data_IF_052870558562
#
_entry.id   IF_052870558562
#
_cell.length_a   1.000
_cell.length_b   1.000
_cell.length_c   1.000
_cell.angle_alpha   90.00
_cell.angle_beta   90.00
_cell.angle_gamma   90.00
#
_symmetry.space_group_name_H-M   'P 1'
#
loop_
_entity.id
_entity.type
_entity.pdbx_description
1 polymer ?
#
# COMPACT_ATOMS: atom_id res chain seq x y z
N UNK A 1 10.86 27.52 -4.76
CA UNK A 1 11.77 28.40 -4.73
C UNK A 1 12.65 27.97 -3.62
N UNK A 2 12.53 27.40 -2.13
CA UNK A 2 13.18 26.24 -1.69
C UNK A 2 14.32 25.75 -2.17
N UNK A 3 14.01 24.42 -3.22
CA UNK A 3 14.63 23.35 -3.81
C UNK A 3 15.73 24.40 -4.45
N UNK A 4 15.69 25.17 -5.15
CA UNK A 4 16.42 26.09 -6.19
C UNK A 4 17.51 26.52 -5.25
N UNK A 5 17.23 27.50 -4.28
CA UNK A 5 18.31 28.07 -3.45
C UNK A 5 19.31 26.71 -2.87
N UNK A 6 18.32 25.77 -1.92
CA UNK A 6 18.95 24.66 -1.32
C UNK A 6 19.92 23.84 -2.44
N UNK A 7 19.58 24.10 -3.67
CA UNK A 7 20.03 23.23 -4.98
C UNK A 7 19.92 21.35 -4.65
N UNK A 8 18.47 21.31 -4.40
CA UNK A 8 18.24 19.90 -3.94
C UNK A 8 18.83 18.74 -5.00
N UNK A 9 19.31 18.20 -5.26
CA UNK A 9 19.57 16.99 -6.01
C UNK A 9 18.20 16.18 -6.42
N UNK A 10 17.59 16.21 -5.91
CA UNK A 10 16.07 15.27 -5.74
C UNK A 10 15.65 16.10 -5.65
N UNK A 11 14.88 17.00 -7.04
CA UNK A 11 13.60 17.58 -6.85
C UNK A 11 12.32 16.94 -7.52
N UNK A 12 11.03 16.58 -7.69
CA UNK A 12 10.28 15.95 -8.13
C UNK A 12 8.80 17.18 -8.65
N UNK A 13 8.99 17.86 -9.73
CA UNK A 13 7.58 18.17 -10.09
C UNK A 13 6.85 17.94 -11.43
N UNK A 14 5.46 18.50 -11.48
CA UNK A 14 4.87 18.46 -12.89
C UNK A 14 4.89 16.83 -13.27
N UNK A 15 5.59 16.51 -14.35
CA UNK A 15 5.40 15.04 -14.85
C UNK A 15 6.26 14.05 -14.66
N UNK A 16 6.89 14.63 -13.33
CA UNK A 16 7.93 13.60 -12.86
C UNK A 16 7.35 13.40 -11.43
N UNK A 17 6.37 13.88 -10.91
CA UNK A 17 5.72 13.93 -9.24
C UNK A 17 4.92 12.73 -9.64
N UNK A 18 4.99 11.71 -8.55
CA UNK A 18 4.26 10.35 -8.11
C UNK A 18 3.73 10.23 -6.62
N UNK A 19 3.36 9.11 -6.50
CA UNK A 19 3.16 9.06 -4.90
C UNK A 19 4.16 8.76 -4.29
N UNK A 20 4.84 9.80 -3.34
CA UNK A 20 6.23 9.39 -3.07
C UNK A 20 6.78 8.10 -2.69
N UNK A 21 6.21 7.20 -1.92
CA UNK A 21 6.69 6.06 -1.58
C UNK A 21 6.45 4.80 -2.28
N UNK A 22 5.74 5.24 -3.35
CA UNK A 22 5.84 4.58 -4.98
C UNK A 22 7.64 5.15 -5.80
N UNK A 23 7.44 6.59 -5.95
CA UNK A 23 8.50 6.69 -6.46
C UNK A 23 9.76 6.97 -5.89
N UNK A 24 10.46 6.92 -4.43
CA UNK A 24 11.39 6.76 -3.77
C UNK A 24 12.43 5.59 -4.26
N UNK A 25 11.95 4.70 -4.06
CA UNK A 25 12.06 3.07 -4.02
C UNK A 25 11.94 2.90 -6.05
N UNK A 26 11.56 3.11 -6.75
CA UNK A 26 11.52 3.07 -8.34
C UNK A 26 12.29 3.92 -9.13
N UNK A 27 12.89 4.68 -8.45
CA UNK A 27 14.01 5.73 -8.67
C UNK A 27 15.19 4.97 -7.96
N UNK A 28 15.46 4.18 -7.20
CA UNK A 28 16.51 3.91 -6.64
C UNK A 28 17.15 4.45 -5.46
N UNK A 29 16.43 5.43 -5.06
CA UNK A 29 17.22 6.91 -3.94
C UNK A 29 17.46 6.06 -2.32
N UNK A 30 16.03 5.09 -2.08
CA UNK A 30 15.63 4.56 -1.27
C UNK A 30 16.33 2.91 -1.84
N UNK A 31 18.05 2.45 -0.40
CA UNK A 31 18.20 0.59 -0.59
C UNK A 31 18.00 0.22 0.56
N UNK A 32 18.52 -1.01 0.76
CA UNK A 32 18.26 -1.69 1.59
C UNK A 32 19.57 -1.28 2.86
N UNK A 33 18.75 -1.66 4.06
CA UNK A 33 20.05 -0.81 5.27
C UNK A 33 19.93 0.65 5.48
N UNK A 34 19.49 1.23 4.48
CA UNK A 34 19.26 3.24 4.90
C UNK A 34 18.21 3.09 6.09
N UNK A 35 18.56 4.43 6.69
CA UNK A 35 17.71 4.69 7.94
C UNK A 35 16.51 6.02 6.86
N UNK A 36 15.59 6.22 6.54
CA UNK A 36 14.72 7.06 5.88
C UNK A 36 13.73 7.50 7.06
N UNK A 37 13.51 9.06 7.12
CA UNK A 37 13.03 9.70 7.83
C UNK A 37 12.40 10.52 6.61
N UNK A 38 10.54 10.77 6.55
CA UNK A 38 9.96 11.53 5.74
C UNK A 38 8.73 12.26 6.22
N UNK A 39 7.81 13.24 5.58
CA UNK A 39 7.21 14.40 6.03
C UNK A 39 5.73 13.64 6.56
N UNK A 40 6.09 12.19 5.92
CA UNK A 40 4.32 11.47 5.50
C UNK A 40 4.51 9.85 6.69
N UNK A 41 3.37 10.13 7.39
CA UNK A 41 3.29 8.82 8.23
C UNK A 41 3.74 7.55 7.67
N UNK A 42 3.12 7.01 6.13
CA UNK A 42 3.53 6.27 5.37
C UNK A 42 5.29 6.03 5.50
N UNK A 43 6.13 6.75 5.73
CA UNK A 43 7.73 6.09 5.19
C UNK A 43 8.04 5.23 5.76
N UNK A 44 7.46 4.65 6.59
CA UNK A 44 7.55 2.59 6.92
C UNK A 44 7.24 2.32 5.91
N UNK A 45 6.87 2.35 4.92
CA UNK A 45 6.48 1.74 3.38
C UNK A 45 8.28 1.17 3.17
N UNK A 46 8.93 1.94 3.26
CA UNK A 46 10.47 1.62 2.83
C UNK A 46 11.30 0.14 3.42
N UNK A 47 10.83 0.01 4.61
CA UNK A 47 10.70 -1.41 5.33
C UNK A 47 10.93 -2.64 4.34
N UNK A 48 9.73 -2.40 3.16
CA UNK A 48 9.77 -3.54 2.69
C UNK A 48 11.23 -3.82 1.77
N UNK A 49 12.06 -2.90 1.83
CA UNK A 49 13.33 -3.00 1.13
C UNK A 49 14.58 -3.63 2.11
N UNK A 50 14.08 -3.64 3.40
CA UNK A 50 14.96 -4.06 4.59
C UNK A 50 15.68 -2.74 5.04
N UNK A 51 15.19 -1.51 4.45
CA UNK A 51 15.32 -0.11 5.50
C UNK A 51 14.72 0.15 6.86
N UNK A 52 14.89 0.79 7.38
CA UNK A 52 14.38 1.44 8.70
C UNK A 52 13.67 3.00 8.49
N UNK A 53 12.67 3.03 8.24
CA UNK A 53 11.87 3.69 7.66
C UNK A 53 11.02 4.35 8.55
N UNK A 54 10.59 5.76 8.68
CA UNK A 54 9.33 6.07 10.01
C UNK A 54 9.08 7.83 9.57
N UNK A 55 7.84 8.01 9.66
CA UNK A 55 7.19 9.28 9.48
C UNK A 55 7.59 10.34 10.44
N UNK A 56 8.37 11.28 10.32
CA UNK A 56 8.39 12.40 11.22
C UNK A 56 7.47 13.65 11.34
N UNK A 57 7.49 14.63 12.25
CA UNK A 57 6.97 15.94 12.37
C UNK A 57 7.88 16.64 11.61
N UNK A 58 7.44 18.04 11.40
CA UNK A 58 8.11 19.13 10.80
C UNK A 58 8.99 19.56 11.08
N UNK A 59 9.38 19.73 12.81
CA UNK A 59 9.94 19.97 13.84
C UNK A 59 11.31 19.10 13.59
N UNK A 60 11.25 17.62 13.47
CA UNK A 60 12.17 16.89 13.56
C UNK A 60 12.94 16.90 11.89
N UNK A 61 12.09 17.47 10.92
CA UNK A 61 12.32 17.00 9.43
C UNK A 61 13.03 18.32 9.07
N UNK A 62 12.71 19.84 10.05
CA UNK A 62 13.56 20.71 9.96
C UNK A 62 14.77 20.40 10.85
N UNK A 63 14.99 19.98 11.72
CA UNK A 63 16.51 19.56 12.87
C UNK A 63 17.44 18.33 11.61
N UNK A 64 16.52 17.73 11.04
CA UNK A 64 17.63 16.87 10.41
C UNK A 64 18.05 17.16 8.99
N UNK A 65 17.05 18.57 8.59
CA UNK A 65 17.78 19.39 6.97
C UNK A 65 19.11 20.34 7.66
N UNK A 66 18.73 20.37 9.02
CA UNK A 66 19.82 21.26 9.84
C UNK A 66 21.21 20.65 9.83
N UNK A 67 20.99 19.72 10.39
CA UNK A 67 21.90 18.57 11.34
C UNK A 67 22.38 17.53 10.66
N UNK A 68 21.60 16.94 9.60
CA UNK A 68 22.03 15.50 9.09
C UNK A 68 21.63 14.33 10.21
N UNK A 69 21.26 14.58 11.06
CA UNK A 69 20.63 13.77 12.56
C UNK A 69 19.30 14.01 13.33
N UNK A 70 18.93 12.65 13.73
CA UNK A 70 17.67 12.75 14.56
C UNK A 70 17.63 11.65 15.68
N UNK A 71 17.26 11.95 16.99
CA UNK A 71 17.28 11.41 17.91
C UNK A 71 15.85 9.80 17.60
N UNK A 72 16.49 9.02 17.82
CA UNK A 72 15.27 8.04 18.25
C UNK A 72 15.38 6.77 19.75
N UNK A 73 14.12 7.30 19.72
CA UNK A 73 14.44 5.52 21.01
C UNK A 73 14.01 4.37 19.79
N UNK A 74 15.15 3.57 20.39
CA UNK A 74 14.98 1.80 19.43
C UNK A 74 13.47 1.62 19.68
N UNK A 75 12.53 0.84 18.84
CA UNK A 75 11.43 0.32 19.03
C UNK A 75 11.98 -0.82 19.16
N UNK A 76 10.95 -1.80 19.95
CA UNK A 76 11.25 -3.16 20.66
C UNK A 76 10.19 -3.89 18.99
N UNK A 77 10.61 -4.82 19.16
CA UNK A 77 10.06 -5.41 18.05
C UNK A 77 9.14 -6.59 17.99
N UNK A 78 7.97 -6.53 17.24
CA UNK A 78 6.62 -7.30 17.61
C UNK A 78 6.97 -8.41 16.14
N UNK A 79 7.49 -9.57 16.00
CA UNK A 79 7.59 -10.47 14.63
C UNK A 79 5.99 -11.07 14.67
N UNK A 80 5.66 -11.28 13.07
CA UNK A 80 5.21 -11.98 12.68
C UNK A 80 5.28 -13.10 11.82
N UNK A 81 4.70 -14.20 11.97
CA UNK A 81 5.10 -15.40 11.42
C UNK A 81 4.50 -15.86 10.50
N UNK A 82 4.41 -15.93 8.95
CA UNK A 82 3.21 -16.29 8.09
C UNK A 82 3.86 -18.14 7.77
N UNK A 83 2.89 -18.97 7.96
CA UNK A 83 2.80 -19.95 7.60
C UNK A 83 2.33 -20.72 5.77
N UNK A 84 2.44 -21.74 5.84
CA UNK A 84 1.17 -22.23 4.63
C UNK A 84 1.99 -21.64 3.14
N UNK A 85 0.37 -21.58 2.52
CA UNK A 85 0.18 -21.67 1.14
C UNK A 85 -0.66 -20.23 1.39
N UNK A 86 -0.33 -18.93 0.27
CA UNK A 86 -1.19 -17.77 -0.35
C UNK A 86 -2.61 -18.59 -0.74
N UNK A 87 -3.90 -18.05 -0.37
CA UNK A 87 -4.58 -18.05 -1.22
C UNK A 87 -5.06 -18.03 -2.37
N UNK A 88 -5.71 -18.28 -3.57
CA UNK A 88 -5.94 -17.19 -4.60
C UNK A 88 -6.45 -16.26 -4.36
N UNK A 89 -6.14 -15.01 -5.16
CA UNK A 89 -6.59 -13.32 -4.71
C UNK A 89 -5.75 -12.78 -3.87
N UNK A 90 -5.09 -13.70 -2.71
CA UNK A 90 -4.95 -13.12 -1.81
C UNK A 90 -3.52 -12.58 -1.98
N UNK A 91 -3.29 -10.69 -1.21
CA UNK A 91 -2.15 -10.54 -1.52
C UNK A 91 -1.46 -10.09 -0.22
N UNK A 92 -0.23 -9.72 -0.43
CA UNK A 92 0.42 -8.46 0.86
C UNK A 92 -0.43 -7.83 1.42
N UNK A 93 -1.60 -7.44 0.83
CA UNK A 93 -2.83 -6.08 1.27
C UNK A 93 -3.49 -6.87 2.02
N UNK A 94 -3.78 -8.34 1.62
CA UNK A 94 -4.96 -9.24 2.96
C UNK A 94 -4.40 -9.39 3.59
N UNK A 95 -2.70 -10.01 3.77
CA UNK A 95 -1.84 -10.14 4.67
C UNK A 95 -1.73 -9.43 5.95
N UNK A 96 -1.83 -8.43 5.99
CA UNK A 96 -1.41 -6.92 6.76
C UNK A 96 -2.88 -6.16 7.15
N UNK A 97 -4.08 -6.57 6.53
CA UNK A 97 -5.30 -6.25 6.92
C UNK A 97 -5.64 -7.50 8.12
N UNK A 98 -5.27 -8.62 7.83
CA UNK A 98 -5.85 -9.62 8.48
C UNK A 98 -5.02 -9.59 10.23
N UNK A 99 -3.47 -8.94 9.82
CA UNK A 99 -2.85 -8.41 11.01
C UNK A 99 -3.24 -7.30 12.15
N UNK A 100 -3.64 -6.23 11.30
CA UNK A 100 -4.06 -5.16 11.37
C UNK A 100 -5.67 -5.31 12.46
N UNK A 101 -6.54 -6.50 11.76
CA UNK A 101 -7.63 -6.91 12.62
C UNK A 101 -7.89 -7.84 13.84
N UNK A 102 -6.47 -8.60 13.52
CA UNK A 102 -5.92 -9.05 14.85
C UNK A 102 -5.57 -8.16 16.15
N UNK A 103 -4.68 -7.64 15.76
CA UNK A 103 -3.91 -6.79 16.01
C UNK A 103 -4.52 -4.97 17.01
N UNK A 104 -5.09 -4.81 16.17
CA UNK A 104 -5.99 -3.71 16.50
C UNK A 104 -5.55 -2.75 16.00
N UNK A 105 -5.67 -1.01 15.52
CA UNK A 105 -5.36 0.27 15.56
C UNK A 105 -3.75 0.40 16.16
N UNK A 106 -3.90 0.09 17.66
CA UNK A 106 -2.57 0.66 18.48
C UNK A 106 -2.06 -0.95 19.08
N UNK A 107 -2.40 -1.93 18.35
CA UNK A 107 -1.97 -3.46 18.61
C UNK A 107 0.05 -2.86 18.58
N UNK A 108 0.42 -2.27 17.59
CA UNK A 108 2.22 -2.16 17.85
C UNK A 108 2.18 -1.07 17.97
N UNK A 109 1.95 -0.33 18.83
CA UNK A 109 2.16 1.04 19.35
C UNK A 109 3.76 1.13 19.65
N UNK A 110 4.60 2.21 19.31
CA UNK A 110 5.95 2.50 19.74
C UNK A 110 6.69 1.08 19.64
N UNK A 111 6.32 0.11 18.84
CA UNK A 111 7.15 -1.18 18.42
C UNK A 111 7.33 -1.01 16.77
N UNK A 112 8.32 -1.94 15.95
CA UNK A 112 8.20 -2.11 15.00
C UNK A 112 7.78 -3.59 14.76
N UNK A 113 7.36 -4.04 13.53
CA UNK A 113 6.57 -4.73 13.65
C UNK A 113 7.42 -5.53 11.79
N UNK A 114 8.05 -7.01 12.30
CA UNK A 114 8.66 -7.38 11.82
C UNK A 114 7.73 -8.31 10.90
N UNK A 115 7.70 -8.81 9.94
CA UNK A 115 6.98 -9.42 8.49
C UNK A 115 8.16 -11.03 8.46
N UNK A 116 7.94 -12.34 8.32
CA UNK A 116 8.62 -13.11 7.99
C UNK A 116 8.06 -14.58 7.82
N UNK A 117 8.52 -15.70 7.48
CA UNK A 117 8.38 -17.17 6.90
C UNK A 117 8.10 -16.80 5.28
N UNK A 118 7.95 -18.41 5.29
CA UNK A 118 8.17 -18.47 3.57
C UNK A 118 7.06 -17.99 2.40
N UNK A 119 5.58 -17.77 3.52
CA UNK A 119 4.95 -16.71 2.34
C UNK A 119 5.36 -15.49 1.86
N UNK A 120 6.07 -14.82 2.77
CA UNK A 120 6.69 -13.72 2.84
C UNK A 120 8.01 -13.68 1.52
N UNK A 121 8.38 -14.37 1.81
CA UNK A 121 10.09 -14.57 0.95
C UNK A 121 9.30 -14.75 -0.64
N UNK A 122 8.19 -14.99 -0.46
CA UNK A 122 7.69 -14.95 -2.55
C UNK A 122 7.13 -13.90 -2.31
N UNK A 123 6.98 -13.13 -2.49
CA UNK A 123 6.41 -11.80 -2.35
C UNK A 123 7.15 -11.27 -2.99
N UNK A 124 6.32 -10.36 -3.95
CA UNK A 124 6.86 -8.92 -4.56
C UNK A 124 7.31 -8.27 -3.95
N UNK A 125 8.17 -7.56 -4.33
CA UNK A 125 8.38 -6.14 -3.19
C UNK A 125 7.50 -5.16 -3.20
N UNK A 126 6.65 -5.08 -4.59
CA UNK A 126 5.71 -4.12 -4.42
C UNK A 126 4.42 -4.73 -4.00
N UNK A 127 3.77 -6.44 -3.28
CA UNK A 127 3.33 -6.59 -2.32
C UNK A 127 3.65 -6.50 -0.60
N UNK A 128 4.87 -6.72 -0.93
CA UNK A 128 5.66 -6.24 0.96
C UNK A 128 5.70 -4.88 1.02
N UNK A 129 5.80 -3.82 0.12
CA UNK A 129 5.79 -2.45 -0.14
C UNK A 129 3.97 -2.28 1.19
N UNK A 130 3.11 -2.94 0.19
CA UNK A 130 1.47 -2.87 0.34
C UNK A 130 1.69 -3.52 2.27
N UNK A 131 2.67 -4.57 2.54
CA UNK A 131 2.35 -4.69 3.93
C UNK A 131 2.81 -3.39 4.87
N UNK A 132 4.16 -3.23 4.85
CA UNK A 132 5.32 -2.24 5.24
C UNK A 132 4.64 -0.77 5.33
N UNK A 133 3.95 -0.60 4.06
CA UNK A 133 3.12 0.69 4.06
C UNK A 133 1.72 0.91 5.28
N UNK A 134 1.12 -0.15 5.43
CA UNK A 134 0.27 -0.39 6.69
C UNK A 134 0.47 -0.20 8.16
N UNK A 135 2.19 -0.72 8.26
CA UNK A 135 2.83 -0.84 9.89
C UNK A 135 2.09 -0.03 10.79
N UNK A 136 1.73 1.11 10.07
CA UNK A 136 1.55 2.80 10.70
C UNK A 136 -0.15 2.51 11.40
N UNK A 137 -0.83 1.74 10.49
CA UNK A 137 -2.46 1.22 11.02
C UNK A 137 -2.68 0.40 12.12
N UNK A 138 -1.67 0.26 12.35
CA UNK A 138 -1.53 -0.67 13.79
C UNK A 138 -0.96 0.14 14.95
N UNK A 139 -0.87 1.33 14.48
CA UNK A 139 0.51 2.04 15.52
C UNK A 139 2.08 2.25 15.82
N UNK A 140 2.32 1.48 14.52
CA UNK A 140 3.68 0.66 14.70
C UNK A 140 4.40 1.41 14.16
N UNK A 141 5.75 2.18 14.60
CA UNK A 141 6.61 2.77 14.01
C UNK A 141 7.42 2.87 12.99
N UNK A 142 7.60 1.56 12.48
CA UNK A 142 8.30 0.85 11.66
C UNK A 142 7.49 -0.27 11.52
N UNK A 143 7.13 -0.91 10.00
CA UNK A 143 7.13 -2.34 9.21
C UNK A 143 8.42 -2.54 8.56
N UNK A 144 8.91 -3.23 8.37
CA UNK A 144 9.93 -4.16 7.96
C UNK A 144 10.21 -5.57 7.78
N UNK A 145 10.60 -6.26 6.30
CA UNK A 145 10.89 -7.22 5.76
C UNK A 145 12.46 -7.57 6.05
N UNK A 146 12.76 -8.43 6.00
CA UNK A 146 14.44 -8.81 5.83
C UNK A 146 14.74 -8.62 4.33
N UNK A 147 15.74 -8.01 3.84
CA UNK A 147 16.01 -8.10 2.25
C UNK A 147 17.00 -9.44 2.14
N UNK A 148 16.17 -9.81 0.59
CA UNK A 148 16.08 -11.40 0.34
C UNK A 148 16.72 -11.13 -1.49
N UNK A 149 17.16 -12.12 -2.06
CA UNK A 149 17.55 -12.38 -3.74
C UNK A 149 16.56 -11.41 -4.29
N UNK A 150 15.31 -11.85 -3.97
CA UNK A 150 14.14 -10.97 -4.67
C UNK A 150 13.97 -9.31 -4.55
N UNK A 151 14.78 -8.84 -3.14
CA UNK A 151 15.29 -7.40 -2.63
C UNK A 151 16.43 -6.75 -3.92
N UNK A 152 17.58 -8.51 -3.56
CA UNK A 152 18.46 -7.96 -4.32
C UNK A 152 18.33 -7.66 -5.69
N UNK A 153 17.38 -8.36 -6.44
CA UNK A 153 16.78 -8.04 -8.24
C UNK A 153 16.12 -7.05 -8.37
N UNK A 154 15.26 -6.60 -7.29
CA UNK A 154 14.52 -5.56 -7.09
C UNK A 154 15.25 -3.98 -7.45
N UNK A 155 16.63 -3.79 -6.50
CA UNK A 155 17.95 -3.07 -6.15
C UNK A 155 18.41 -2.88 -7.24
N UNK A 156 18.79 -5.15 -8.02
CA UNK A 156 20.23 -4.33 -8.77
C UNK A 156 19.91 -3.67 -10.08
N UNK A 157 18.51 -3.24 -10.26
CA UNK A 157 18.15 -2.58 -11.57
C UNK A 157 17.50 -1.43 -11.59
N UNK A 158 17.57 -0.81 -9.67
CA UNK A 158 17.38 0.47 -9.45
C UNK A 158 18.29 1.25 -9.14
N UNK A 159 19.23 0.98 -7.89
CA UNK A 159 20.09 1.43 -6.63
C UNK A 159 20.51 1.85 -7.64
N UNK A 160 20.83 4.18 -6.88
CA UNK A 160 21.85 4.85 -7.48
C UNK A 160 23.10 4.74 -6.62
N UNK A 161 23.12 3.65 -5.69
CA UNK A 161 24.43 3.60 -4.72
C UNK A 161 24.78 2.46 -4.41
N UNK A 162 25.73 2.29 -3.79
CA UNK A 162 26.06 0.89 -3.10
C UNK A 162 24.75 0.17 -1.64
N UNK A 163 24.11 -0.52 -1.28
CA UNK A 163 23.44 -0.87 -0.16
C UNK A 163 24.36 -2.05 0.46
N UNK A 164 23.44 -2.50 1.78
CA UNK A 164 23.85 -3.68 2.33
C UNK A 164 22.71 -4.37 3.02
N UNK A 165 22.74 -5.33 3.13
CA UNK A 165 21.42 -6.13 3.50
C UNK A 165 21.78 -6.44 5.58
N UNK A 166 20.69 -6.27 6.17
CA UNK A 166 20.73 -6.52 7.45
C UNK A 166 19.62 -7.55 7.84
N UNK A 167 20.19 -8.35 8.83
CA UNK A 167 19.22 -9.55 8.71
C UNK A 167 18.99 -9.49 10.67
N UNK A 168 17.80 -9.92 11.05
CA UNK A 168 18.11 -9.99 12.40
C UNK A 168 18.44 -11.66 12.71
N UNK A 169 19.21 -11.18 14.12
CA UNK A 169 20.27 -12.42 14.51
C UNK A 169 19.20 -13.66 14.87
N UNK A 170 19.65 -14.86 15.09
CA UNK A 170 19.17 -16.20 15.35
C UNK A 170 18.73 -15.58 17.06
N UNK A 171 18.94 -15.10 17.90
CA UNK A 171 19.03 -15.06 18.97
C UNK A 171 18.24 -13.59 19.70
N UNK A 172 17.68 -12.84 18.48
CA UNK A 172 16.95 -12.01 18.79
C UNK A 172 15.78 -12.08 19.42
N UNK A 173 15.68 -10.76 20.80
CA UNK A 173 14.38 -10.89 21.52
C UNK A 173 13.41 -10.07 20.75
N UNK A 174 12.04 -10.52 20.91
CA UNK A 174 10.90 -9.90 20.30
C UNK A 174 10.02 -9.68 21.25
N UNK A 175 9.28 -8.38 21.59
CA UNK A 175 8.21 -8.54 22.59
C UNK A 175 7.25 -9.20 22.29
N UNK A 176 6.93 -9.43 21.28
CA UNK A 176 5.84 -10.80 20.93
C UNK A 176 5.97 -11.56 19.92
N UNK A 177 5.38 -12.66 19.53
CA UNK A 177 5.76 -13.38 18.35
C UNK A 177 4.06 -13.90 18.01
N UNK A 178 3.39 -13.36 16.67
CA UNK A 178 2.50 -14.15 16.36
C UNK A 178 2.52 -15.20 14.90
N UNK A 179 2.03 -15.82 14.68
CA UNK A 179 1.97 -16.94 13.83
C UNK A 179 0.46 -16.50 13.05
N UNK A 180 0.50 -16.75 11.34
CA UNK A 180 -0.49 -16.73 10.73
C UNK A 180 -0.43 -18.30 9.85
N UNK A 181 -1.46 -18.98 9.66
CA UNK A 181 -1.82 -20.08 8.49
C UNK A 181 -2.20 -19.06 7.15
N UNK A 182 -1.79 -18.88 6.36
CA UNK A 182 -2.42 -18.06 5.29
C UNK A 182 -2.88 -18.82 4.44
N UNK A 183 -3.10 -20.59 4.62
CA UNK A 183 -4.44 -21.44 4.13
C UNK A 183 -5.29 -20.73 4.50
N UNK A 184 -5.91 -19.85 6.20
CA UNK A 184 -6.99 -19.45 6.33
C UNK A 184 -7.48 -18.62 6.36
N UNK A 185 -6.60 -17.25 5.53
CA UNK A 185 -6.68 -16.29 5.37
C UNK A 185 -7.04 -16.04 3.69
N UNK A 186 -8.26 -15.46 3.60
CA UNK A 186 -9.44 -14.94 2.17
C UNK A 186 -9.01 -13.87 2.36
N UNK A 187 -9.28 -13.22 0.85
CA UNK A 187 -9.40 -11.13 0.50
C UNK A 187 -10.35 -10.89 1.70
N UNK A 188 -9.29 -9.95 2.39
CA UNK A 188 -9.61 -9.49 3.21
C UNK A 188 -10.38 -7.79 2.80
N UNK A 189 -11.39 -7.23 3.13
CA UNK A 189 -11.89 -6.04 3.23
C UNK A 189 -11.51 -5.28 4.82
N UNK A 190 -11.19 -4.13 5.09
CA UNK A 190 -11.87 -3.55 6.35
C UNK A 190 -12.65 -2.77 5.57
N UNK A 191 -13.62 -2.43 6.59
CA UNK A 191 -14.66 -1.91 6.78
C UNK A 191 -14.94 -0.65 7.66
N UNK A 192 -15.50 0.28 6.99
CA UNK A 192 -15.26 1.60 8.06
C UNK A 192 -15.56 1.54 9.26
N UNK A 193 -15.41 2.36 10.46
CA UNK A 193 -14.42 3.44 9.89
C UNK A 193 -12.97 3.65 10.15
N UNK A 194 -12.76 2.30 10.88
CA UNK A 194 -11.08 1.93 11.38
C UNK A 194 -10.69 0.58 10.14
N UNK A 195 -9.12 0.87 10.05
CA UNK A 195 -8.38 -0.09 9.33
C UNK A 195 -8.41 -1.63 9.97
N UNK A 196 -8.76 -1.63 11.42
CA UNK A 196 -9.04 -2.70 11.75
C UNK A 196 -10.22 -3.73 11.97
N UNK A 197 -11.66 -3.03 11.40
CA UNK A 197 -12.71 -3.91 11.04
C UNK A 197 -12.58 -4.37 9.80
N UNK A 198 -11.81 -5.64 10.31
CA UNK A 198 -11.91 -6.49 8.36
C UNK A 198 -12.65 -7.73 8.93
N UNK A 199 -13.18 -7.88 7.66
CA UNK A 199 -14.05 -8.98 7.32
C UNK A 199 -13.71 -10.00 6.38
N UNK A 200 -14.06 -11.15 6.04
CA UNK A 200 -13.71 -12.17 5.15
C UNK A 200 -14.77 -11.23 3.94
N UNK A 201 -14.02 -11.09 2.47
CA UNK A 201 -14.83 -10.59 1.63
C UNK A 201 -16.43 -11.42 1.36
N UNK A 202 -16.46 -12.78 1.29
CA UNK A 202 -17.91 -13.55 1.59
C UNK A 202 -18.97 -13.45 1.94
N UNK A 203 -18.26 -12.37 3.61
CA UNK A 203 -19.33 -11.88 3.88
C UNK A 203 -20.14 -10.34 3.68
N UNK A 204 -19.81 -9.39 2.72
CA UNK A 204 -19.95 -8.42 2.56
C UNK A 204 -20.55 -8.29 1.19
N UNK A 205 -21.19 -9.39 0.54
CA UNK A 205 -21.89 -9.52 -0.87
C UNK A 205 -23.11 -8.90 -0.90
N UNK A 206 -23.62 -8.34 0.33
CA UNK A 206 -24.95 -7.08 0.42
C UNK A 206 -24.29 -5.96 -0.06
N UNK A 207 -23.25 -5.53 0.26
CA UNK A 207 -22.95 -3.63 0.69
C UNK A 207 -22.70 -3.04 -1.12
N UNK A 208 -24.15 -2.78 -1.27
CA UNK A 208 -23.35 -1.93 -2.72
C UNK A 208 -23.04 -0.61 -2.65
N UNK A 209 -21.84 -0.37 -3.53
CA UNK A 209 -21.17 0.77 -3.84
C UNK A 209 -21.43 1.75 -4.91
N UNK A 210 -20.68 2.98 -4.52
CA UNK A 210 -21.07 4.06 -5.67
C UNK A 210 -19.27 4.46 -6.57
N UNK A 211 -18.30 3.97 -5.77
CA UNK A 211 -17.23 4.35 -6.31
C UNK A 211 -16.02 3.31 -5.99
N UNK A 212 -15.50 2.74 -7.27
CA UNK A 212 -14.05 1.84 -6.62
C UNK A 212 -13.11 3.11 -7.15
N UNK A 213 -11.72 2.45 -6.08
CA UNK A 213 -10.80 3.61 -6.35
C UNK A 213 -9.31 2.32 -6.49
N UNK A 214 -8.39 2.12 -7.77
CA UNK A 214 -7.34 1.22 -7.64
C UNK A 214 -6.34 1.92 -8.14
N UNK A 215 -5.38 2.70 -7.14
CA UNK A 215 -3.94 2.96 -6.56
C UNK A 215 -4.03 3.92 -6.01
N UNK A 216 -2.75 3.83 -5.33
CA UNK A 216 -2.53 4.66 -3.77
C UNK A 216 -0.69 4.46 -3.70
N UNK A 217 -0.15 4.68 -2.66
CA UNK A 217 0.77 3.99 -2.02
C UNK A 217 0.98 3.34 -1.64
N UNK A 218 -0.53 2.30 -1.28
CA UNK A 218 -0.27 0.60 -0.89
C UNK A 218 -0.42 -0.31 -1.80
N UNK A 219 -1.39 0.32 -2.64
CA UNK A 219 -1.54 -0.46 -4.49
C UNK A 219 -2.06 0.34 -5.36
N UNK A 220 -1.05 1.10 -6.38
CA UNK A 220 -0.72 1.67 -7.25
C UNK A 220 -0.17 0.90 -8.41
N UNK A 221 1.43 0.20 -8.26
CA UNK A 221 2.14 -0.30 -8.69
C UNK A 221 1.35 -0.93 -10.29
N UNK A 222 2.70 -1.67 -10.92
CA UNK A 222 2.69 -2.19 -12.18
C UNK A 222 1.74 -3.54 -11.99
N UNK A 223 2.18 -4.41 -10.93
CA UNK A 223 1.60 -5.85 -11.20
C UNK A 223 -0.19 -5.35 -10.21
N UNK A 224 0.04 -4.18 -9.64
CA UNK A 224 -1.92 -4.01 -8.56
C UNK A 224 -2.55 -3.67 -10.13
N UNK A 225 -1.98 -2.92 -11.02
CA UNK A 225 -2.44 -2.70 -12.23
C UNK A 225 -2.87 -3.79 -13.17
N UNK A 226 -1.86 -5.15 -13.31
CA UNK A 226 -1.96 -5.80 -14.29
C UNK A 226 -3.13 -6.57 -13.67
N UNK A 227 -3.12 -6.92 -12.13
CA UNK A 227 -4.40 -7.85 -11.81
C UNK A 227 -5.62 -6.92 -11.86
N UNK A 228 -5.72 -5.56 -11.29
CA UNK A 228 -6.76 -5.51 -12.37
C UNK A 228 -7.60 -5.26 -13.15
N UNK A 229 -6.73 -5.19 -14.15
CA UNK A 229 -6.23 -5.21 -15.59
C UNK A 229 -7.24 -6.49 -16.54
N UNK A 230 -6.30 -7.60 -15.52
CA UNK A 230 -6.51 -9.11 -15.97
C UNK A 230 -8.20 -9.15 -15.51
N UNK A 231 -8.92 -8.63 -14.73
CA UNK A 231 -10.28 -9.14 -14.00
C UNK A 231 -11.12 -8.06 -15.18
N UNK A 232 -10.60 -7.17 -15.29
CA UNK A 232 -11.74 -5.84 -16.01
C UNK A 232 -11.51 -6.44 -17.66
N UNK A 233 -10.44 -7.34 -18.34
CA UNK A 233 -10.56 -7.72 -19.72
C UNK A 233 -12.02 -8.03 -20.02
N UNK A 234 -12.60 -7.18 -21.08
CA UNK A 234 -13.77 -8.01 -21.86
C UNK A 234 -14.90 -7.59 -20.80
N UNK A 235 -14.98 -6.86 -19.57
CA UNK A 235 -15.82 -6.75 -18.96
C UNK A 235 -16.25 -5.09 -18.69
N UNK A 236 -17.47 -4.94 -17.73
CA UNK A 236 -17.95 -3.32 -18.11
C UNK A 236 -18.40 -3.07 -16.59
N UNK A 237 -17.88 -1.59 -16.20
CA UNK A 237 -18.25 -1.40 -14.44
C UNK A 237 -19.27 -1.08 -14.49
N UNK A 238 -20.07 -1.43 -13.47
CA UNK A 238 -21.05 -1.44 -12.61
C UNK A 238 -22.19 -0.42 -13.63
N UNK A 239 -23.80 -0.38 -13.62
CA UNK A 239 -24.00 0.88 -13.74
C UNK A 239 -24.02 1.97 -13.10
N UNK A 240 -23.86 3.15 -12.89
CA UNK A 240 -24.10 4.44 -11.67
C UNK A 240 -22.16 3.83 -10.48
N UNK A 241 -21.37 2.77 -11.03
CA UNK A 241 -20.41 2.69 -10.53
C UNK A 241 -19.48 3.97 -10.83
N UNK A 242 -18.57 4.76 -10.48
CA UNK A 242 -17.29 5.08 -10.86
C UNK A 242 -15.92 4.58 -10.63
N UNK A 243 -15.23 3.88 -11.47
CA UNK A 243 -14.37 3.29 -11.60
C UNK A 243 -12.76 4.41 -11.61
N UNK A 244 -12.62 4.68 -10.87
CA UNK A 244 -11.23 5.19 -11.33
C UNK A 244 -9.83 4.32 -10.61
N UNK A 245 -8.57 4.94 -11.84
CA UNK A 245 -7.73 3.92 -11.97
C UNK A 245 -6.37 5.03 -11.49
N UNK A 246 -5.41 4.79 -10.76
CA UNK A 246 -4.49 5.95 -10.60
C UNK A 246 -3.25 4.98 -10.46
N UNK A 247 -2.36 4.97 -11.58
CA UNK A 247 -1.22 4.38 -11.82
C UNK A 247 0.01 5.49 -10.49
N UNK A 248 0.50 4.74 -9.37
CA UNK A 248 1.34 5.85 -8.43
C UNK A 248 2.33 6.40 -9.12
N UNK A 249 3.15 5.99 -10.08
CA UNK A 249 4.69 7.03 -10.59
C UNK A 249 4.11 7.54 -12.55
N UNK A 250 5.03 8.54 -12.92
CA UNK A 250 4.76 8.33 -14.62
C UNK A 250 5.77 7.35 -14.69
N UNK A 251 6.39 6.79 -14.86
CA UNK A 251 6.96 5.39 -14.71
C UNK A 251 6.00 4.02 -14.93
N UNK A 252 5.19 3.90 -14.27
CA UNK A 252 4.26 3.11 -14.28
C UNK A 252 2.89 3.37 -15.07
N UNK A 253 2.64 4.82 -15.05
CA UNK A 253 1.61 5.09 -15.63
C UNK A 253 1.68 4.73 -17.49
N UNK A 254 3.18 5.29 -18.08
CA UNK A 254 3.53 5.27 -18.92
C UNK A 254 3.87 3.60 -19.22
N UNK A 255 3.82 2.66 -18.41
CA UNK A 255 3.81 1.32 -19.00
C UNK A 255 3.16 0.51 -18.87
N UNK A 256 2.26 0.95 -18.30
CA UNK A 256 0.71 0.43 -18.12
C UNK A 256 -0.30 0.95 -19.02
N UNK A 257 0.36 1.96 -19.48
CA UNK A 257 -0.17 2.12 -21.02
C UNK A 257 0.30 1.59 -22.24
N UNK A 258 1.79 0.92 -22.21
CA UNK A 258 2.75 0.38 -23.41
C UNK A 258 1.83 -0.77 -23.26
N UNK A 259 1.76 -1.43 -22.54
CA UNK A 259 1.14 -2.80 -21.97
C UNK A 259 -0.33 -3.46 -22.19
N UNK A 260 -0.58 -2.21 -22.76
CA UNK A 260 -2.61 -2.07 -22.97
C UNK A 260 -3.13 -1.74 -21.79
N UNK A 261 -3.48 -1.77 -20.68
CA UNK A 261 -3.94 -1.84 -19.57
C UNK A 261 -4.74 -0.44 -19.66
N UNK A 262 -4.70 0.22 -19.93
CA UNK A 262 -5.23 1.71 -20.45
C UNK A 262 -6.32 1.44 -21.33
N UNK A 263 -6.30 0.29 -22.68
CA UNK A 263 -7.62 0.25 -23.36
C UNK A 263 -8.35 -0.76 -22.22
N UNK A 264 -7.79 -1.36 -21.87
CA UNK A 264 -8.85 -2.60 -20.79
C UNK A 264 -9.56 -1.52 -20.20
N UNK A 265 -8.84 -0.47 -19.55
CA UNK A 265 -9.39 0.23 -17.99
C UNK A 265 -10.40 1.49 -18.99
N UNK A 266 -10.24 1.60 -20.39
CA UNK A 266 -10.86 2.67 -20.86
C UNK A 266 -12.36 2.08 -21.58
N UNK A 267 -12.08 0.63 -22.08
CA UNK A 267 -13.38 -0.29 -22.48
C UNK A 267 -13.78 -1.10 -21.18
N UNK A 268 -13.60 -1.02 -20.35
CA UNK A 268 -14.22 -1.36 -18.61
C UNK A 268 -14.90 0.34 -18.20
N UNK A 269 -15.03 1.07 -19.15
CA UNK A 269 -15.21 2.29 -18.46
C UNK A 269 -15.34 2.74 -17.20
N UNK A 270 -13.72 3.09 -17.07
CA UNK A 270 -12.59 3.67 -15.46
C UNK A 270 -12.38 5.04 -16.48
N UNK A 271 -11.66 5.65 -15.58
CA UNK A 271 -11.43 7.04 -15.80
C UNK A 271 -10.09 6.77 -15.04
N UNK A 272 -8.76 7.16 -15.93
CA UNK A 272 -7.68 7.01 -15.62
C UNK A 272 -7.21 8.50 -14.98
N UNK A 273 -6.35 8.69 -14.02
CA UNK A 273 -5.99 9.54 -12.77
C UNK A 273 -4.73 9.58 -13.66
N UNK A 274 -3.89 11.11 -13.72
CA UNK A 274 -2.48 11.14 -13.45
C UNK A 274 -2.28 10.91 -11.92
N UNK A 275 -0.68 10.43 -11.85
CA UNK A 275 -0.04 9.89 -10.77
C UNK A 275 -0.30 10.80 -9.61
N UNK A 276 -1.20 10.18 -8.25
CA UNK A 276 -1.40 11.21 -7.54
C UNK A 276 -1.78 9.87 -6.50
N UNK A 277 -1.51 10.92 -5.05
CA UNK A 277 -2.44 9.85 -4.03
C UNK A 277 -4.18 9.94 -3.77
N UNK A 278 -4.32 10.78 -4.93
CA UNK A 278 -5.97 10.61 -5.27
C UNK A 278 -6.49 11.04 -4.21
N UNK A 279 -8.05 10.65 -3.48
CA UNK A 279 -9.21 11.09 -2.52
C UNK A 279 -8.04 10.50 -1.08
N UNK A 280 -7.32 10.19 -1.58
CA UNK A 280 -6.61 9.53 0.07
C UNK A 280 -6.67 10.66 0.98
N UNK A 281 -6.61 11.56 0.81
CA UNK A 281 -6.83 12.50 1.81
C UNK A 281 -7.35 13.91 1.43
N UNK A 282 -8.77 13.23 0.89
CA UNK A 282 -9.95 14.31 0.50
C UNK A 282 -9.27 15.28 -0.59
N UNK A 283 -8.28 15.24 -1.18
CA UNK A 283 -7.66 16.25 -2.34
C UNK A 283 -7.79 16.00 -3.56
N UNK A 284 -7.93 15.04 -4.31
CA UNK A 284 -8.17 14.94 -5.66
C UNK A 284 -8.99 14.02 -6.20
N UNK A 285 -9.77 14.33 -7.08
CA UNK A 285 -10.72 12.78 -8.39
C UNK A 285 -11.03 12.13 -7.33
N UNK A 286 -12.20 11.91 -7.15
CA UNK A 286 -13.14 10.65 -6.61
C UNK A 286 -13.42 11.04 -5.30
N UNK A 287 -13.71 12.46 -4.90
CA UNK A 287 -14.29 12.41 -3.54
C UNK A 287 -15.77 12.40 -3.47
N UNK A 288 -15.92 11.75 -2.23
CA UNK A 288 -17.27 11.15 -1.86
C UNK A 288 -18.48 11.81 -1.36
N UNK A 289 -19.47 12.14 -1.81
CA UNK A 289 -20.42 12.70 -1.26
C UNK A 289 -20.85 11.93 -0.15
N UNK A 290 -22.07 12.45 0.61
CA UNK A 290 -22.76 12.14 1.65
C UNK A 290 -23.20 11.15 1.61
N UNK A 291 -23.64 10.01 2.59
CA UNK A 291 -23.78 8.53 2.10
C UNK A 291 -23.16 7.85 1.05
N UNK A 292 -22.07 7.99 0.09
CA UNK A 292 -21.45 7.53 -1.25
C UNK A 292 -20.77 6.54 -0.31
N UNK A 293 -20.51 5.22 -0.87
CA UNK A 293 -19.60 4.00 -0.29
C UNK A 293 -18.85 3.65 -1.62
N UNK A 294 -17.37 3.59 -1.02
CA UNK A 294 -16.61 3.60 -1.99
C UNK A 294 -15.30 2.09 -1.50
N UNK A 295 -14.92 1.12 -2.71
CA UNK A 295 -14.20 0.26 -2.29
C UNK A 295 -12.92 0.78 -2.79
N UNK A 296 -11.70 1.06 -1.93
CA UNK A 296 -11.01 1.21 -2.62
C UNK A 296 -9.47 0.58 -2.12
N UNK A 297 -8.30 0.65 -2.64
CA UNK A 297 -7.11 0.07 -2.53
C UNK A 297 -5.78 1.37 -1.62
N UNK A 298 -6.39 2.31 -0.90
CA UNK A 298 -6.05 2.52 -0.23
C UNK A 298 -5.77 2.58 1.23
N UNK A 299 -5.06 2.77 2.29
CA UNK A 299 -4.80 2.26 3.48
C UNK A 299 -5.39 2.99 4.47
N UNK A 300 -6.13 4.19 4.57
CA UNK A 300 -7.30 4.53 5.42
C UNK A 300 -8.45 4.35 5.01
N UNK A 301 -9.93 4.55 6.26
CA UNK A 301 -10.89 4.61 5.89
C UNK A 301 -11.74 5.45 7.19
N UNK A 302 -10.96 6.30 8.07
CA UNK A 302 -11.58 7.13 8.86
C UNK A 302 -13.04 7.78 7.89
N UNK A 303 -13.42 8.78 9.18
CA UNK A 303 -14.62 9.30 8.70
C UNK A 303 -14.04 10.62 8.13
N UNK A 304 -14.71 10.85 6.70
CA UNK A 304 -14.57 11.54 5.78
C UNK A 304 -13.30 11.52 5.38
N UNK A 305 -12.42 10.66 5.04
CA UNK A 305 -11.23 10.33 4.54
C UNK A 305 -11.07 10.94 3.07
N UNK A 306 -12.41 10.08 2.22
CA UNK A 306 -11.98 10.65 1.32
C UNK A 306 -13.21 11.37 0.65
N UNK A 307 -13.65 12.67 1.67
CA UNK A 307 -14.43 13.47 1.09
C UNK A 307 -15.53 13.75 2.39
N UNK A 308 -16.83 13.45 1.81
CA UNK A 308 -18.09 13.98 2.90
C UNK A 308 -17.81 13.30 4.38
N UNK A 309 -18.31 13.72 5.66
CA UNK A 309 -18.25 12.75 6.99
C UNK A 309 -19.20 11.29 6.46
N UNK A 310 -20.20 11.76 6.03
CA UNK A 310 -21.34 10.37 5.60
C UNK A 310 -20.80 9.70 4.68
N UNK A 311 -19.96 9.79 3.93
CA UNK A 311 -19.23 8.56 3.23
C UNK A 311 -18.76 7.54 4.06
N UNK A 312 -18.74 6.26 3.08
CA UNK A 312 -17.79 4.96 3.74
C UNK A 312 -16.77 4.38 2.87
N UNK A 313 -15.84 4.49 3.35
CA UNK A 313 -14.44 3.68 2.58
C UNK A 313 -14.16 2.37 3.47
N UNK A 314 -14.05 1.19 2.06
CA UNK A 314 -13.69 -0.20 2.00
C UNK A 314 -12.22 -0.45 1.95
N UNK A 315 -11.32 -0.82 2.69
CA UNK A 315 -9.91 -0.83 2.48
C UNK A 315 -9.64 -2.83 1.63
N UNK A 316 -9.31 -2.96 0.70
CA UNK A 316 -9.20 -4.26 0.02
C UNK A 316 -8.35 -3.92 -1.38
N UNK A 317 -8.01 -5.29 -1.98
CA UNK A 317 -6.67 -5.51 -2.67
C UNK A 317 -7.14 -5.09 -3.68
N UNK A 318 -6.59 -5.19 -5.18
CA UNK A 318 -6.82 -4.51 -6.24
C UNK A 318 -7.71 -5.91 -7.18
N UNK A 319 -7.97 -6.66 -6.43
CA UNK A 319 -8.53 -7.98 -7.21
C UNK A 319 -9.92 -7.83 -6.65
N UNK A 320 -10.15 -7.86 -5.45
CA UNK A 320 -11.88 -7.31 -4.84
C UNK A 320 -11.95 -6.06 -5.36
N UNK A 321 -11.33 -5.27 -5.43
CA UNK A 321 -11.84 -3.59 -5.63
C UNK A 321 -12.03 -4.06 -7.40
N UNK A 322 -11.54 -4.54 -8.36
CA UNK A 322 -12.05 -4.69 -9.65
C UNK A 322 -12.99 -5.49 -9.29
N UNK A 323 -13.14 -6.60 -9.27
CA UNK A 323 -14.22 -7.42 -9.01
C UNK A 323 -16.02 -6.61 -8.90
N UNK A 324 -15.33 -5.97 -7.52
CA UNK A 324 -16.49 -5.51 -7.25
C UNK A 324 -16.92 -3.65 -7.98
N UNK A 325 -16.20 -3.35 -8.96
CA UNK A 325 -16.65 -2.31 -9.89
C UNK A 325 -17.12 -2.78 -10.98
N UNK A 326 -17.39 -4.25 -11.33
CA UNK A 326 -18.58 -5.16 -11.89
C UNK A 326 -19.36 -5.59 -11.57
N UNK A 327 -19.44 -6.06 -10.39
CA UNK A 327 -20.98 -6.37 -9.70
C UNK A 327 -21.37 -4.76 -9.66
N UNK A 328 -20.68 -3.76 -8.80
CA UNK A 328 -21.43 -2.86 -8.22
C UNK A 328 -21.77 -3.06 -6.82
N UNK A 329 -20.90 -3.93 -6.04
CA UNK A 329 -21.28 -4.00 -4.45
C UNK A 329 -19.83 -5.39 -4.31
N UNK A 330 -19.35 -5.08 -2.89
CA UNK A 330 -18.20 -5.75 -2.59
C UNK A 330 -18.44 -7.32 -3.36
N UNK A 331 -17.50 -7.76 -3.87
CA UNK A 331 -17.62 -8.72 -4.58
C UNK A 331 -16.39 -9.97 -4.71
N UNK A 332 -16.19 -11.47 -4.93
CA UNK A 332 -15.22 -12.43 -4.32
C UNK A 332 -14.75 -12.30 -5.97
N UNK A 333 -13.29 -11.96 -6.48
CA UNK A 333 -13.03 -12.30 -8.12
C UNK A 333 -12.86 -13.45 -8.63
N UNK A 334 -13.38 -14.28 -8.09
CA UNK A 334 -14.09 -15.93 -8.67
C UNK A 334 -15.23 -15.70 -9.31
N UNK A 335 -16.44 -14.59 -8.79
CA UNK A 335 -17.56 -14.07 -9.12
C UNK A 335 -17.44 -13.68 -10.84
N UNK A 336 -16.53 -12.92 -11.19
CA UNK A 336 -15.84 -12.67 -12.78
C UNK A 336 -14.89 -13.26 -12.92
N UNK A 337 -14.18 -13.59 -12.33
CA UNK A 337 -13.08 -14.28 -12.99
C UNK A 337 -13.49 -15.55 -13.24
N UNK A 338 -13.73 -15.66 -14.96
CA UNK A 338 -12.92 -17.61 -15.26
C UNK A 338 -12.00 -18.36 -15.36
#
# INVERSE_FOLDING_TARGET
EFAKEQKLTYFFDGGEVGVEHALLPEKGIVVPGDLVIGADSHTCTYGALGAFSTGVGSTDLAAVMITGELWFKVPESMKFVFKGKLNKWVSGKDLILHVIGDVGVDGALYRSMEFTGKPIEKLSIDSRMAMCNMAIEAGAKSGIIAPDAITKEYMNKRAQRPFKFYESDADAVYAEVREYDCAKIEPTVACPHLPENTKKVSQLKNITIDQVIIGSCTNGRLEDLKVAAKILKGQKVAKYVRLIVIPATPFIYNEAMKLGYFDIFLKAGAVISPPTCGPCLGGHMGILAAGERSVATTNRNFVGRMGDPKSEVYLTNPAVAAASAIKGRIAHPDEVSK
#
